data_IF_016163359346
#
_entry.id   IF_016163359346
#
_cell.length_a   1.000
_cell.length_b   1.000
_cell.length_c   1.000
_cell.angle_alpha   90.00
_cell.angle_beta   90.00
_cell.angle_gamma   90.00
#
_symmetry.space_group_name_H-M   'P 1'
#
loop_
_entity.id
_entity.type
_entity.pdbx_description
1 polymer ?
#
# COMPACT_ATOMS: atom_id res chain seq x y z
N UNK A 1 17.04 -18.61 6.18
CA UNK A 1 16.68 -17.52 6.95
C UNK A 1 15.58 -16.68 6.03
N UNK A 2 14.85 -16.03 6.72
CA UNK A 2 13.58 -15.33 5.61
C UNK A 2 14.30 -14.05 5.53
N UNK A 3 14.32 -13.60 4.78
CA UNK A 3 14.54 -12.27 4.56
C UNK A 3 13.40 -11.07 4.50
N UNK A 4 13.51 -9.79 4.67
CA UNK A 4 12.53 -9.11 4.98
C UNK A 4 12.00 -8.61 3.67
N UNK A 5 10.68 -8.62 3.17
CA UNK A 5 10.00 -7.95 1.82
C UNK A 5 10.24 -6.36 2.33
N UNK A 6 10.95 -5.78 0.86
CA UNK A 6 10.47 -4.78 0.24
C UNK A 6 8.88 -4.42 0.52
N UNK A 7 8.92 -2.63 1.16
CA UNK A 7 7.31 -2.11 1.24
C UNK A 7 7.53 -1.19 0.51
N UNK A 8 5.87 -1.25 -0.41
CA UNK A 8 5.34 -0.08 -1.29
C UNK A 8 4.77 0.75 -0.61
N UNK A 9 4.68 1.80 -0.16
CA UNK A 9 3.38 2.12 0.44
C UNK A 9 2.48 3.17 -0.68
N UNK A 10 0.88 2.89 -1.11
CA UNK A 10 0.53 3.47 -2.30
C UNK A 10 -0.50 4.52 -1.65
N UNK A 11 -0.71 5.14 -1.86
CA UNK A 11 -1.25 6.35 -1.08
C UNK A 11 -2.56 7.01 -2.01
N UNK A 12 -3.75 6.86 -1.90
CA UNK A 12 -5.10 6.70 -2.92
C UNK A 12 -5.36 5.59 -3.38
N UNK A 13 -6.30 5.10 -3.71
CA UNK A 13 -6.80 3.87 -4.12
C UNK A 13 -7.24 4.32 -5.51
N UNK A 14 -6.61 4.57 -6.52
CA UNK A 14 -7.37 5.10 -7.89
C UNK A 14 -6.50 3.85 -9.02
N UNK A 15 -7.07 4.15 -10.13
CA UNK A 15 -6.38 3.36 -11.35
C UNK A 15 -4.94 4.33 -11.54
N UNK A 16 -4.50 5.28 -11.81
CA UNK A 16 -3.08 5.40 -11.46
C UNK A 16 -2.35 4.70 -10.65
N UNK A 17 -2.68 5.06 -9.45
CA UNK A 17 -1.93 4.46 -8.46
C UNK A 17 -1.53 3.03 -8.24
N UNK A 18 -2.81 2.20 -9.09
CA UNK A 18 -2.75 1.04 -8.99
C UNK A 18 -2.02 0.59 -10.50
N UNK A 19 -2.12 1.28 -11.23
CA UNK A 19 -1.10 1.15 -12.40
C UNK A 19 0.30 1.08 -11.96
N UNK A 20 0.78 2.01 -11.42
CA UNK A 20 2.21 1.91 -10.96
C UNK A 20 2.65 1.09 -9.92
N UNK A 21 1.80 0.53 -8.96
CA UNK A 21 1.62 -0.57 -8.48
C UNK A 21 1.96 -1.66 -9.33
N UNK A 22 1.00 -1.92 -10.25
CA UNK A 22 1.37 -3.26 -11.32
C UNK A 22 2.73 -3.50 -11.60
N UNK A 23 3.55 -2.22 -12.10
CA UNK A 23 4.74 -2.24 -12.36
C UNK A 23 5.95 -2.05 -11.49
N UNK A 24 5.39 -1.54 -10.43
CA UNK A 24 7.12 -1.93 -9.41
C UNK A 24 6.81 -2.32 -8.78
N UNK A 25 5.81 -3.05 -7.96
CA UNK A 25 5.40 -3.84 -6.93
C UNK A 25 5.39 -5.30 -6.74
N UNK A 26 6.17 -5.40 -7.73
CA UNK A 26 6.15 -7.23 -7.95
C UNK A 26 7.05 -7.31 -6.78
N UNK A 27 6.64 -8.60 -6.24
CA UNK A 27 7.91 -9.16 -5.10
C UNK A 27 7.34 -8.27 -3.94
N UNK A 28 7.20 -6.99 -3.94
CA UNK A 28 6.85 -6.16 -2.41
C UNK A 28 6.02 -6.44 -1.91
N UNK A 29 5.81 -6.15 -0.65
CA UNK A 29 4.26 -6.11 0.26
C UNK A 29 4.10 -4.44 -0.35
N UNK A 30 2.78 -4.90 -0.33
CA UNK A 30 1.85 -3.66 -1.58
C UNK A 30 1.05 -2.87 0.08
N UNK A 31 1.25 -1.98 0.34
CA UNK A 31 0.39 -1.23 1.69
C UNK A 31 -0.50 -0.41 1.04
N UNK A 32 -1.68 -0.51 0.85
CA UNK A 32 -2.51 0.75 -0.17
C UNK A 32 -3.17 1.27 1.12
N UNK A 33 -3.24 2.44 1.01
CA UNK A 33 -4.00 3.87 2.09
C UNK A 33 -4.90 4.82 1.34
N UNK A 34 -6.38 4.71 1.83
CA UNK A 34 -7.22 5.37 1.18
C UNK A 34 -7.91 5.68 2.73
N UNK A 35 -8.50 6.71 1.98
CA UNK A 35 -9.87 7.66 2.93
C UNK A 35 -10.86 6.77 3.41
N UNK A 36 -11.11 6.08 2.61
CA UNK A 36 -12.50 5.20 2.06
C UNK A 36 -11.81 3.59 2.56
N UNK A 37 -11.79 2.67 4.04
CA UNK A 37 -10.99 1.58 3.86
C UNK A 37 -11.68 0.34 2.68
N UNK A 38 -13.14 0.66 1.89
CA UNK A 38 -13.43 -0.21 1.31
C UNK A 38 -13.25 -0.07 -0.36
N UNK A 39 -12.47 1.24 -0.70
CA UNK A 39 -11.68 1.65 -1.59
C UNK A 39 -10.05 0.80 -1.72
N UNK A 40 -9.23 0.86 -0.18
CA UNK A 40 -8.62 0.25 -0.14
C UNK A 40 -8.60 -1.18 -0.57
N UNK A 41 -9.56 -1.78 0.09
CA UNK A 41 -9.77 -3.30 0.30
C UNK A 41 -10.29 -3.44 -1.54
N UNK A 42 -10.90 -2.91 -1.90
CA UNK A 42 -11.33 -2.81 -3.53
C UNK A 42 -10.21 -3.14 -4.26
N UNK A 43 -8.85 -2.44 -4.39
CA UNK A 43 -7.79 -2.58 -4.74
C UNK A 43 -6.67 -3.20 -4.34
N UNK A 44 -6.53 -3.86 -2.84
CA UNK A 44 -6.29 -4.81 -2.51
C UNK A 44 -6.71 -6.42 -2.90
N UNK A 45 -8.00 -6.40 -3.02
CA UNK A 45 -8.55 -7.80 -3.47
C UNK A 45 -8.24 -7.70 -5.03
N UNK A 46 -8.18 -6.76 -5.89
CA UNK A 46 -8.03 -6.76 -7.51
C UNK A 46 -6.10 -7.74 -7.37
N UNK A 47 -5.23 -6.47 -6.53
CA UNK A 47 -4.16 -6.99 -6.49
C UNK A 47 -3.60 -8.15 -6.19
N UNK A 48 -4.45 -8.61 -5.34
CA UNK A 48 -4.10 -10.01 -4.68
C UNK A 48 -4.71 -10.49 -5.56
N UNK A 49 -5.71 -10.90 -6.21
CA UNK A 49 -5.70 -11.80 -7.32
C UNK A 49 -4.88 -12.09 -9.12
N UNK A 50 -4.18 -10.61 -8.83
CA UNK A 50 -3.32 -10.82 -9.96
C UNK A 50 -1.79 -10.98 -9.61
N UNK A 51 -1.72 -11.50 -8.53
CA UNK A 51 -0.42 -12.05 -8.20
C UNK A 51 0.59 -11.02 -7.01
N UNK A 52 0.09 -9.57 -6.86
CA UNK A 52 0.52 -9.17 -5.83
C UNK A 52 0.06 -9.56 -4.70
N UNK A 53 1.25 -9.18 -3.48
CA UNK A 53 1.07 -9.15 -1.81
C UNK A 53 0.38 -7.63 -1.63
N UNK A 54 -0.89 -7.69 -1.03
CA UNK A 54 -1.26 -6.46 -1.29
C UNK A 54 -2.16 -6.30 0.25
N UNK A 55 -2.12 -5.61 1.43
CA UNK A 55 -2.87 -5.50 2.00
C UNK A 55 -3.69 -3.82 1.95
N UNK A 56 -4.80 -3.33 2.84
CA UNK A 56 -5.43 -2.48 2.95
C UNK A 56 -5.36 -1.70 4.15
N UNK A 57 -5.13 -0.24 4.27
CA UNK A 57 -5.37 0.74 5.50
C UNK A 57 -5.94 1.75 5.22
N UNK A 58 -6.61 1.70 6.36
CA UNK A 58 -7.35 3.06 6.30
C UNK A 58 -6.47 4.49 6.34
N UNK A 59 -6.50 5.40 5.93
CA UNK A 59 -5.88 6.45 6.07
C UNK A 59 -6.53 7.94 5.27
N UNK A 60 -6.36 8.91 6.27
CA UNK A 60 -6.28 10.08 5.59
C UNK A 60 -5.54 11.22 6.07
N UNK A 61 -4.85 11.31 4.27
CA UNK A 61 -3.87 12.19 4.31
C UNK A 61 -3.70 13.41 5.28
N UNK A 62 -4.61 13.94 5.58
CA UNK A 62 -5.12 15.22 6.87
C UNK A 62 -4.50 15.26 7.14
N UNK A 63 -4.38 13.82 7.76
CA UNK A 63 -4.03 13.32 9.27
C UNK A 63 -2.90 13.18 10.03
N UNK A 64 -2.30 13.95 9.94
CA UNK A 64 -0.71 13.26 10.99
C UNK A 64 -0.39 12.01 11.44
N UNK A 65 -1.65 11.94 12.21
CA UNK A 65 -1.36 10.76 12.95
C UNK A 65 -2.04 9.57 12.19
N UNK A 66 -2.58 9.97 11.82
CA UNK A 66 -2.88 8.66 10.54
C UNK A 66 -2.17 7.95 9.38
N UNK A 67 -1.11 9.18 9.12
CA UNK A 67 0.32 8.75 8.16
C UNK A 67 1.11 8.45 9.03
N UNK A 68 1.16 8.56 10.25
CA UNK A 68 1.72 7.86 11.40
C UNK A 68 1.87 6.00 11.16
N UNK A 69 0.15 6.16 11.38
CA UNK A 69 -0.18 4.94 11.58
C UNK A 69 0.03 4.10 10.45
N UNK A 70 0.22 4.54 9.47
CA UNK A 70 0.35 4.13 8.14
C UNK A 70 1.69 3.31 7.62
N UNK A 71 2.64 4.31 8.25
CA UNK A 71 4.29 4.06 8.24
C UNK A 71 4.57 3.06 8.98
N UNK A 72 3.96 2.75 10.66
CA UNK A 72 3.98 1.96 11.24
C UNK A 72 3.38 0.33 10.90
N UNK A 73 2.22 0.56 10.72
CA UNK A 73 2.23 -0.59 10.06
C UNK A 73 2.71 -1.14 8.96
N UNK A 74 3.24 -0.74 7.89
CA UNK A 74 3.85 -1.01 6.69
C UNK A 74 5.27 -1.42 6.79
N UNK A 75 5.56 -0.86 8.50
CA UNK A 75 7.36 -1.21 8.75
C UNK A 75 7.16 -2.70 9.36
N UNK A 76 5.88 -2.86 9.58
CA UNK A 76 5.64 -4.24 10.34
C UNK A 76 6.20 -5.64 9.20
N UNK A 77 6.38 -5.35 8.00
CA UNK A 77 6.24 -6.46 7.00
C UNK A 77 7.70 -6.17 6.49
N UNK A 78 8.63 -5.02 6.68
CA UNK A 78 9.70 -4.70 6.09
C UNK A 78 9.93 -3.18 5.98
N UNK A 79 11.24 -2.82 4.89
CA UNK A 79 11.79 -1.43 4.79
C UNK A 79 10.76 -1.11 3.79
N UNK A 80 10.40 0.14 4.02
CA UNK A 80 9.98 1.14 3.11
C UNK A 80 10.74 1.48 1.96
N UNK A 81 10.70 0.77 1.13
CA UNK A 81 11.52 1.31 -0.40
C UNK A 81 10.58 2.27 -1.27
N UNK A 82 9.57 2.41 -1.85
CA UNK A 82 8.96 2.97 -2.11
C UNK A 82 7.54 3.71 -1.59
N UNK A 83 7.39 4.98 -1.78
CA UNK A 83 6.36 5.67 -1.33
C UNK A 83 5.27 6.47 -2.57
N UNK A 84 4.53 6.03 -3.09
CA UNK A 84 3.90 6.69 -4.34
C UNK A 84 2.87 7.21 -3.64
N UNK A 85 2.60 8.53 -3.89
CA UNK A 85 0.84 8.98 -3.54
C UNK A 85 0.19 9.64 -4.83
N UNK A 86 -0.70 8.74 -5.27
CA UNK A 86 -1.59 9.06 -6.42
C UNK A 86 -2.59 9.43 -5.77
N UNK A 87 -2.51 10.15 -4.77
CA UNK A 87 -4.59 10.84 -3.97
C UNK A 87 -4.49 12.42 -5.02
#
# INVERSE_FOLDING_TARGET
MKMKQDVMILTGAGQIGMAIARRMGYGKKIVVGDKKMENAEDIARIMNNAGFDTIPVEMDLSSRESILRLIAEARKYGEISMLVNAA
#
